data_IF_255325831965
#
_entry.id   IF_255325831965
#
_cell.length_a   1.000
_cell.length_b   1.000
_cell.length_c   1.000
_cell.angle_alpha   90.00
_cell.angle_beta   90.00
_cell.angle_gamma   90.00
#
_symmetry.space_group_name_H-M   'P 1'
#
loop_
_entity.id
_entity.type
_entity.pdbx_description
1 polymer ?
#
# COMPACT_ATOMS: atom_id res chain seq x y z
N UNK A 1 -12.08 -4.44 35.50
CA UNK A 1 -12.54 -4.91 34.11
C UNK A 1 -12.02 -5.30 33.33
N UNK A 2 -11.28 -6.43 32.97
CA UNK A 2 -10.65 -6.92 31.83
C UNK A 2 -11.64 -6.52 30.55
N UNK A 3 -10.81 -5.53 29.68
CA UNK A 3 -11.60 -5.66 28.28
C UNK A 3 -11.29 -6.65 27.29
N UNK A 4 -11.80 -7.87 27.57
CA UNK A 4 -11.75 -8.93 26.37
C UNK A 4 -11.78 -8.78 24.89
N UNK A 5 -10.65 -7.58 24.61
CA UNK A 5 -10.74 -7.55 22.78
C UNK A 5 -10.67 -9.06 22.49
N UNK A 6 -12.03 -9.51 21.67
CA UNK A 6 -12.45 -10.50 20.94
C UNK A 6 -11.53 -9.80 19.80
N UNK A 7 -10.62 -10.55 19.23
CA UNK A 7 -10.30 -10.12 17.76
C UNK A 7 -11.39 -10.98 17.17
N UNK A 8 -11.89 -10.24 15.96
CA UNK A 8 -12.94 -10.67 15.15
C UNK A 8 -12.09 -11.69 14.21
N UNK A 9 -12.36 -12.86 14.53
CA UNK A 9 -12.25 -14.07 13.57
C UNK A 9 -13.56 -13.89 12.21
N UNK A 10 -13.06 -12.23 11.59
CA UNK A 10 -13.57 -12.16 10.25
C UNK A 10 -13.51 -13.45 9.03
N UNK A 11 -14.43 -14.10 8.68
CA UNK A 11 -14.51 -14.57 7.27
C UNK A 11 -13.40 -13.88 6.19
N UNK A 12 -13.10 -13.09 6.68
CA UNK A 12 -12.29 -12.12 5.32
C UNK A 12 -10.91 -12.36 5.36
N UNK A 13 -10.23 -12.88 4.58
CA UNK A 13 -9.17 -13.20 4.00
C UNK A 13 -8.43 -12.20 3.95
N UNK A 14 -6.88 -12.47 4.72
CA UNK A 14 -5.28 -11.93 5.36
C UNK A 14 -5.39 -10.56 4.20
N UNK A 15 -5.18 -11.24 2.69
CA UNK A 15 -5.21 -10.02 1.55
C UNK A 15 -6.15 -8.75 1.92
N UNK A 16 -7.61 -9.37 1.94
CA UNK A 16 -8.20 -8.32 1.78
C UNK A 16 -7.96 -6.89 3.51
N UNK A 17 -7.87 -7.80 4.56
CA UNK A 17 -7.56 -6.68 5.69
C UNK A 17 -6.14 -6.09 5.01
N UNK A 18 -5.04 -6.64 4.43
CA UNK A 18 -4.51 -5.57 4.10
C UNK A 18 -4.66 -4.72 3.17
N UNK A 19 -5.53 -4.82 1.94
CA UNK A 19 -6.43 -4.04 1.18
C UNK A 19 -7.08 -3.21 2.20
N UNK A 20 -7.59 -3.04 3.20
CA UNK A 20 -8.26 -2.32 3.92
C UNK A 20 -7.63 -1.32 5.09
N UNK A 21 -6.14 -2.15 5.03
CA UNK A 21 -5.28 -1.09 5.78
C UNK A 21 -3.95 -1.60 5.48
N UNK A 22 -3.50 -0.61 4.46
CA UNK A 22 -2.34 -1.20 3.25
C UNK A 22 -0.66 -0.94 4.07
N UNK A 23 -1.24 -0.10 5.30
CA UNK A 23 0.57 -0.42 5.77
C UNK A 23 0.28 -1.53 6.60
N UNK A 24 -0.46 -2.53 6.76
CA UNK A 24 -0.32 -4.08 7.34
C UNK A 24 0.23 -4.82 6.53
N UNK A 25 -0.18 -4.65 5.15
CA UNK A 25 0.84 -5.52 3.96
C UNK A 25 2.31 -5.02 4.45
N UNK A 26 2.98 -4.29 4.07
CA UNK A 26 4.28 -3.74 4.30
C UNK A 26 4.86 -4.16 5.64
N UNK A 27 4.52 -4.02 6.81
CA UNK A 27 4.87 -4.58 7.70
C UNK A 27 4.85 -5.94 7.78
N UNK A 28 3.72 -6.60 7.13
CA UNK A 28 4.00 -8.45 7.24
C UNK A 28 5.26 -8.90 6.53
N UNK A 29 5.49 -8.08 5.28
CA UNK A 29 6.67 -8.46 4.48
C UNK A 29 8.01 -8.32 5.32
N UNK A 30 8.14 -6.87 5.75
CA UNK A 30 9.39 -6.72 6.28
C UNK A 30 9.51 -7.36 7.50
N UNK A 31 8.70 -8.37 8.44
CA UNK A 31 8.64 -9.00 9.13
C UNK A 31 8.82 -10.82 8.41
N UNK A 32 8.82 -10.58 6.88
CA UNK A 32 9.08 -11.83 6.40
C UNK A 32 7.84 -12.99 6.19
N UNK A 33 7.19 -12.24 6.34
CA UNK A 33 5.69 -12.93 6.83
C UNK A 33 4.95 -12.65 5.55
N UNK A 34 5.08 -14.40 4.57
CA UNK A 34 4.42 -14.19 3.51
C UNK A 34 2.79 -14.67 3.84
N UNK A 35 1.70 -13.73 2.67
CA UNK A 35 0.48 -14.21 2.42
C UNK A 35 0.37 -15.38 1.99
N UNK A 36 -0.52 -16.25 2.03
CA UNK A 36 -0.53 -17.68 1.18
C UNK A 36 -2.20 -17.59 1.07
N UNK A 37 -2.74 -17.72 0.05
CA UNK A 37 -4.13 -17.78 -0.11
C UNK A 37 -5.19 -18.88 0.60
N UNK A 38 -4.43 -19.87 1.70
CA UNK A 38 -4.53 -20.34 2.63
C UNK A 38 -3.86 -20.31 3.86
N UNK A 39 -3.32 -19.25 3.79
CA UNK A 39 -2.88 -18.70 5.01
C UNK A 39 -4.27 -18.75 6.22
N UNK A 40 -4.14 -19.24 7.34
CA UNK A 40 -4.41 -19.13 8.70
C UNK A 40 -4.57 -17.82 9.60
N UNK A 41 -5.31 -17.98 10.32
CA UNK A 41 -5.30 -16.38 11.09
C UNK A 41 -3.90 -15.85 10.75
N UNK A 42 -4.14 -14.63 10.98
CA UNK A 42 -2.80 -13.39 11.53
C UNK A 42 -1.77 -14.59 12.31
N UNK A 43 -2.95 -14.25 13.62
CA UNK A 43 -1.99 -15.01 14.72
C UNK A 43 -1.34 -16.04 14.47
N UNK A 44 -1.63 -16.94 13.42
CA UNK A 44 -0.97 -18.55 13.59
C UNK A 44 0.15 -17.94 12.31
N UNK A 45 0.56 -17.57 11.43
CA UNK A 45 1.80 -16.92 11.02
C UNK A 45 2.41 -15.66 11.78
N UNK A 46 2.16 -14.97 12.37
CA UNK A 46 2.92 -14.37 13.24
C UNK A 46 3.70 -15.37 14.15
N UNK A 47 2.94 -15.94 14.74
CA UNK A 47 3.70 -17.03 15.80
C UNK A 47 4.12 -17.74 15.22
N UNK A 48 4.40 -18.35 13.54
CA UNK A 48 5.12 -18.90 12.77
C UNK A 48 6.98 -18.49 12.73
N UNK A 49 6.55 -17.13 12.35
CA UNK A 49 7.67 -16.06 12.29
C UNK A 49 8.43 -15.63 13.94
N UNK A 50 7.42 -15.98 14.79
CA UNK A 50 8.40 -15.81 16.21
C UNK A 50 7.80 -13.82 16.71
N UNK A 51 6.51 -14.07 15.99
CA UNK A 51 6.26 -12.23 16.61
C UNK A 51 4.89 -12.74 17.20
N UNK A 52 4.54 -11.46 17.99
CA UNK A 52 3.30 -11.78 18.64
C UNK A 52 2.67 -10.84 18.03
N UNK A 53 1.05 -11.48 17.60
CA UNK A 53 -0.16 -10.65 16.54
C UNK A 53 -0.11 -8.88 17.15
N UNK A 54 0.13 -9.15 18.53
CA UNK A 54 -0.43 -7.78 18.84
C UNK A 54 0.86 -6.53 19.09
N UNK A 55 1.96 -7.27 18.65
CA UNK A 55 3.28 -6.42 18.60
C UNK A 55 2.98 -5.61 17.07
N UNK A 56 3.29 -6.62 15.96
CA UNK A 56 2.83 -6.33 14.98
C UNK A 56 1.58 -5.36 14.66
N UNK A 57 0.26 -5.30 14.96
CA UNK A 57 -0.57 -4.56 14.85
C UNK A 57 -0.53 -3.10 15.89
N UNK A 58 0.17 -3.13 16.43
CA UNK A 58 0.89 -2.22 17.64
C UNK A 58 1.34 -0.94 16.75
N UNK A 59 2.67 -1.83 15.87
CA UNK A 59 3.47 -1.38 15.20
C UNK A 59 2.59 -0.62 13.90
N UNK A 60 1.44 -1.13 13.17
CA UNK A 60 1.55 -1.07 12.09
C UNK A 60 0.29 0.36 13.00
N UNK A 61 -0.63 0.46 13.87
CA UNK A 61 -1.41 1.43 14.49
C UNK A 61 -0.46 2.62 14.53
N UNK A 62 1.08 2.37 14.88
CA UNK A 62 1.45 3.67 15.39
C UNK A 62 2.29 4.02 13.89
N UNK A 63 2.21 3.39 12.62
CA UNK A 63 3.20 3.83 11.55
C UNK A 63 1.69 4.51 11.18
N UNK A 64 0.34 4.64 10.89
CA UNK A 64 -0.94 5.06 10.74
C UNK A 64 -1.04 6.22 11.21
N UNK A 65 -1.00 6.24 13.14
CA UNK A 65 -0.99 7.38 13.48
C UNK A 65 -0.40 8.45 12.73
N UNK A 66 1.19 7.71 13.39
CA UNK A 66 2.20 8.96 12.79
C UNK A 66 2.16 9.78 11.42
N UNK A 67 1.78 9.08 10.93
CA UNK A 67 1.09 9.10 8.97
C UNK A 67 0.28 10.04 9.09
N UNK A 68 -0.66 10.01 9.39
CA UNK A 68 -2.40 11.01 9.25
C UNK A 68 -2.45 12.10 10.65
N UNK A 69 -1.45 11.90 11.66
CA UNK A 69 -1.86 13.04 12.56
C UNK A 69 -1.09 14.26 11.93
N UNK A 70 -0.59 14.40 11.41
CA UNK A 70 -0.11 15.86 11.16
C UNK A 70 -1.18 16.55 10.33
N UNK A 71 -2.02 15.96 9.35
CA UNK A 71 -2.79 16.23 8.27
C UNK A 71 -4.27 16.27 8.19
N UNK A 72 -4.75 15.73 10.34
CA UNK A 72 -5.38 15.66 10.43
C UNK A 72 -7.17 17.09 10.80
N UNK A 73 -5.61 17.96 11.09
CA UNK A 73 -6.37 19.24 11.11
C UNK A 73 -6.26 20.64 9.86
N UNK A 74 -5.10 19.82 9.08
CA UNK A 74 -4.66 20.96 7.77
C UNK A 74 -6.72 20.86 6.76
N UNK A 75 -6.49 21.96 5.72
CA UNK A 75 -7.56 21.70 5.35
C UNK A 75 -7.24 21.02 3.59
N UNK A 76 -8.06 20.49 3.60
CA UNK A 76 -8.39 19.24 1.97
C UNK A 76 -7.33 19.91 1.05
N UNK A 77 -7.09 21.39 0.70
CA UNK A 77 -6.07 21.71 -0.29
C UNK A 77 -5.27 21.41 0.06
N UNK A 78 -4.36 21.28 1.32
CA UNK A 78 -3.09 21.29 1.85
C UNK A 78 -2.51 19.69 1.96
N UNK A 79 -3.71 19.33 2.30
CA UNK A 79 -3.38 17.67 2.30
C UNK A 79 -3.11 16.68 0.76
N UNK A 80 -4.52 17.47 -0.38
CA UNK A 80 -3.96 17.15 -1.76
C UNK A 80 -2.45 17.65 -2.46
N UNK A 81 -2.19 18.94 -1.45
CA UNK A 81 -0.69 19.38 -2.27
C UNK A 81 -0.08 18.23 -2.16
N UNK A 82 -0.20 18.03 -0.27
CA UNK A 82 1.22 16.89 0.11
C UNK A 82 1.26 15.64 -0.41
N UNK A 83 0.00 15.13 -1.29
CA UNK A 83 -0.45 13.92 -1.75
C UNK A 83 0.32 14.04 -3.01
N UNK A 84 0.54 15.18 -3.70
CA UNK A 84 0.70 15.54 -5.03
C UNK A 84 2.41 15.83 -5.06
N UNK A 85 2.87 16.47 -3.79
CA UNK A 85 4.74 16.52 -3.84
C UNK A 85 4.94 15.40 -3.26
N UNK A 86 4.34 14.43 -2.09
CA UNK A 86 5.26 13.53 -1.70
C UNK A 86 5.05 12.24 -2.47
N UNK A 87 4.44 11.78 -3.28
CA UNK A 87 3.85 10.78 -3.97
C UNK A 87 3.77 10.67 -5.21
N UNK A 88 2.40 11.49 -5.73
CA UNK A 88 2.59 11.34 -7.67
C UNK A 88 3.93 12.00 -8.64
N UNK A 89 4.61 13.29 -8.06
CA UNK A 89 5.73 14.01 -8.65
C UNK A 89 7.15 12.55 -8.71
N UNK A 90 7.03 12.32 -7.45
CA UNK A 90 8.44 11.15 -7.41
C UNK A 90 7.93 10.06 -8.13
N UNK A 91 6.88 9.60 -7.87
CA UNK A 91 6.54 7.88 -9.04
C UNK A 91 7.05 7.29 -9.52
N UNK A 92 6.65 8.35 -11.13
CA UNK A 92 8.34 7.59 -12.16
C UNK A 92 9.39 7.12 -11.55
N UNK A 93 10.09 8.48 -11.15
CA UNK A 93 11.69 8.15 -10.94
C UNK A 93 11.74 7.00 -9.01
N UNK A 94 11.01 6.54 -8.16
CA UNK A 94 10.93 5.81 -7.52
C UNK A 94 10.68 4.64 -7.87
N UNK A 95 9.86 4.11 -9.33
CA UNK A 95 9.93 3.22 -10.12
C UNK A 95 11.10 2.50 -11.02
N UNK A 96 11.69 3.39 -11.51
CA UNK A 96 13.41 4.01 -12.51
C UNK A 96 14.38 3.36 -11.02
N UNK A 97 14.07 3.82 -9.95
CA UNK A 97 15.02 3.38 -8.84
C UNK A 97 14.95 1.86 -8.84
N UNK A 98 13.66 1.66 -8.27
CA UNK A 98 13.69 0.30 -8.21
C UNK A 98 13.87 -0.65 -9.08
N UNK A 99 13.45 -0.12 -10.88
CA UNK A 99 13.61 -1.37 -11.83
C UNK A 99 15.20 -1.27 -11.77
N UNK A 100 16.36 -0.44 -11.74
CA UNK A 100 17.70 -0.30 -11.87
C UNK A 100 17.88 -1.23 -11.06
N UNK A 101 17.83 -0.84 -9.45
CA UNK A 101 17.90 -2.21 -8.49
C UNK A 101 17.29 -3.38 -8.82
N UNK A 102 17.04 -3.72 -9.48
CA UNK A 102 16.37 -5.36 -9.94
C UNK A 102 17.41 -5.52 -10.66
N UNK A 103 17.65 -4.76 -11.91
CA UNK A 103 18.25 -4.87 -13.15
C UNK A 103 19.95 -5.34 -12.79
N UNK A 104 20.09 -4.80 -11.32
CA UNK A 104 21.41 -5.02 -11.14
C UNK A 104 21.68 -6.22 -10.22
N UNK A 105 20.66 -7.49 -9.97
CA UNK A 105 21.20 -8.81 -9.81
C UNK A 105 20.67 -9.79 -10.26
N UNK A 106 20.70 -9.06 -11.92
CA UNK A 106 20.40 -10.20 -13.09
C UNK A 106 21.63 -10.80 -13.01
N UNK A 107 22.82 -11.12 -12.54
CA UNK A 107 23.65 -12.42 -12.40
C UNK A 107 23.77 -13.11 -11.10
N UNK A 108 22.90 -12.80 -9.77
CA UNK A 108 22.83 -13.52 -8.92
C UNK A 108 21.45 -14.20 -8.67
N UNK A 109 19.91 -13.44 -9.57
CA UNK A 109 18.94 -14.12 -9.63
C UNK A 109 18.66 -15.05 -10.85
N UNK A 110 17.52 -16.08 -10.60
CA UNK A 110 17.08 -16.87 -11.26
C UNK A 110 16.53 -15.93 -13.00
N UNK A 111 17.10 -16.30 -13.97
CA UNK A 111 16.43 -15.28 -14.80
C UNK A 111 14.96 -15.06 -15.20
N UNK A 112 14.47 -16.06 -15.60
CA UNK A 112 13.44 -16.44 -15.73
C UNK A 112 12.06 -15.25 -14.65
N UNK A 113 12.23 -15.76 -13.14
CA UNK A 113 12.14 -15.29 -12.38
C UNK A 113 12.14 -13.45 -11.77
N UNK A 114 13.31 -13.25 -12.40
CA UNK A 114 13.69 -11.99 -12.44
C UNK A 114 12.61 -11.24 -13.54
N UNK A 115 12.58 -11.86 -14.61
CA UNK A 115 11.76 -11.62 -15.96
C UNK A 115 10.01 -11.03 -15.84
N UNK A 116 9.96 -12.32 -14.92
CA UNK A 116 8.34 -12.32 -13.94
C UNK A 116 7.91 -10.73 -13.13
N UNK A 117 9.48 -10.77 -11.80
CA UNK A 117 9.16 -9.59 -11.56
C UNK A 117 9.35 -8.24 -12.22
N UNK A 118 10.41 -8.06 -13.58
CA UNK A 118 9.85 -7.24 -13.87
C UNK A 118 8.64 -6.73 -15.01
N UNK A 119 8.22 -7.96 -15.31
CA UNK A 119 7.12 -7.88 -16.07
C UNK A 119 5.64 -7.01 -14.99
N UNK A 120 5.13 -7.85 -13.62
CA UNK A 120 4.78 -7.15 -12.84
C UNK A 120 5.08 -5.26 -12.12
N UNK A 121 6.09 -5.57 -12.29
CA UNK A 121 6.55 -3.96 -12.24
C UNK A 121 6.53 -2.74 -13.23
N UNK A 122 6.17 -3.63 -14.43
CA UNK A 122 5.76 -2.79 -15.17
C UNK A 122 4.19 -2.65 -15.84
N UNK A 123 3.66 -3.56 -15.27
CA UNK A 123 2.01 -3.28 -14.96
C UNK A 123 1.87 -2.74 -14.03
N UNK A 124 2.12 -3.22 -13.05
CA UNK A 124 2.09 -1.71 -11.85
C UNK A 124 2.47 -0.17 -11.95
N UNK A 125 3.41 0.12 -12.73
CA UNK A 125 3.57 1.25 -13.66
C UNK A 125 2.75 1.80 -14.57
N UNK A 126 2.21 1.22 -14.94
CA UNK A 126 0.94 1.08 -16.27
C UNK A 126 -0.30 1.41 -15.12
N UNK A 127 -0.25 0.76 -14.63
CA UNK A 127 -1.85 0.73 -13.73
C UNK A 127 -1.94 1.79 -12.74
N UNK A 128 -0.75 2.43 -11.90
CA UNK A 128 -0.50 3.65 -11.30
C UNK A 128 -0.26 4.62 -12.07
N UNK A 129 0.23 5.27 -13.21
CA UNK A 129 0.24 5.81 -14.04
C UNK A 129 -1.26 6.56 -14.30
N UNK A 130 -1.86 5.60 -14.72
CA UNK A 130 -3.29 6.21 -15.24
C UNK A 130 -3.91 6.27 -13.93
N UNK A 131 -4.28 5.60 -13.05
CA UNK A 131 -4.88 6.14 -11.52
C UNK A 131 -4.47 7.18 -10.95
N UNK A 132 -3.39 7.54 -10.94
CA UNK A 132 -2.45 9.17 -10.89
C UNK A 132 -3.06 10.25 -11.44
N UNK A 133 -3.03 10.14 -12.62
CA UNK A 133 -4.07 10.98 -14.04
C UNK A 133 -5.27 10.86 -13.67
N UNK A 134 -6.27 9.81 -13.29
CA UNK A 134 -7.37 9.97 -12.85
C UNK A 134 -7.35 11.14 -11.82
N UNK A 135 -6.85 10.75 -10.95
CA UNK A 135 -7.40 11.73 -9.66
C UNK A 135 -6.65 13.38 -9.53
N UNK A 136 -5.41 13.34 -10.32
CA UNK A 136 -5.67 14.23 -10.80
C UNK A 136 -6.37 15.55 -11.85
N UNK A 137 -6.50 14.76 -12.52
CA UNK A 137 -7.33 15.42 -13.36
C UNK A 137 -8.94 15.33 -12.96
N UNK A 138 -9.63 14.80 -12.63
CA UNK A 138 -10.61 14.75 -12.18
C UNK A 138 -11.16 14.35 -10.78
N UNK A 139 -10.63 13.59 -10.02
CA UNK A 139 -11.18 13.28 -8.35
C UNK A 139 -10.81 14.86 -7.51
N UNK A 140 -9.36 14.88 -7.45
CA UNK A 140 -9.03 16.09 -7.00
C UNK A 140 -9.93 17.31 -6.96
N UNK A 141 -9.86 17.54 -8.43
CA UNK A 141 -10.96 18.77 -8.69
C UNK A 141 -11.98 18.65 -8.28
N UNK A 142 -12.53 17.52 -7.98
CA UNK A 142 -13.93 17.35 -7.68
C UNK A 142 -14.51 17.56 -6.02
N UNK A 143 -13.09 16.79 -5.47
CA UNK A 143 -13.07 17.17 -3.79
C UNK A 143 -13.26 18.32 -3.80
N UNK A 144 -12.54 19.68 -4.24
CA UNK A 144 -12.65 20.91 -4.31
C UNK A 144 -13.70 21.47 -5.20
N UNK A 145 -14.30 21.00 -5.62
CA UNK A 145 -15.16 21.52 -6.32
C UNK A 145 -17.06 21.04 -5.61
N UNK A 146 -17.95 21.97 -5.38
CA UNK A 146 -19.03 22.16 -5.34
C UNK A 146 -20.03 20.68 -5.82
N UNK A 147 -19.64 19.56 -5.88
CA UNK A 147 -19.96 18.83 -7.05
C UNK A 147 -20.13 17.11 -6.28
N UNK A 148 -20.54 17.16 -4.36
CA UNK A 148 -20.05 16.32 -3.89
C UNK A 148 -20.40 14.66 -4.22
N UNK A 149 -21.80 14.54 -5.07
CA UNK A 149 -22.05 13.02 -5.46
C UNK A 149 -21.10 12.57 -6.67
N UNK A 150 -20.58 13.37 -7.47
CA UNK A 150 -19.70 12.94 -8.32
C UNK A 150 -18.16 12.34 -7.88
N UNK A 151 -18.01 13.30 -6.93
CA UNK A 151 -16.88 13.13 -6.19
C UNK A 151 -16.79 11.50 -5.51
N UNK A 152 -18.15 11.15 -4.51
CA UNK A 152 -18.29 10.01 -3.87
C UNK A 152 -18.25 8.61 -4.89
N UNK A 153 -18.60 8.48 -6.13
CA UNK A 153 -18.84 7.78 -7.09
C UNK A 153 -16.87 7.53 -7.18
N UNK A 154 -16.37 8.70 -7.63
CA UNK A 154 -14.91 8.59 -8.20
C UNK A 154 -13.62 7.91 -6.41
N UNK A 155 -14.33 8.84 -5.72
CA UNK A 155 -13.93 8.25 -4.23
C UNK A 155 -13.61 6.64 -4.26
N UNK A 156 -15.05 5.84 -4.87
CA UNK A 156 -15.17 4.78 -4.52
C UNK A 156 -14.34 3.38 -5.37
N UNK A 157 -14.40 4.01 -6.72
CA UNK A 157 -14.28 3.47 -8.05
C UNK A 157 -12.47 3.54 -7.57
N UNK A 158 -11.75 4.60 -7.00
CA UNK A 158 -10.27 4.91 -6.53
C UNK A 158 -9.87 4.13 -5.46
N UNK A 159 -10.67 3.54 -4.47
CA UNK A 159 -10.50 2.52 -3.27
C UNK A 159 -10.62 1.12 -3.90
N UNK A 160 -11.28 0.86 -4.82
CA UNK A 160 -11.18 -0.52 -5.41
C UNK A 160 -9.73 -0.74 -6.48
N UNK A 161 -9.47 0.36 -7.53
CA UNK A 161 -8.02 0.31 -7.76
C UNK A 161 -6.67 0.26 -6.82
N UNK A 162 -7.40 0.60 -5.73
CA UNK A 162 -6.35 0.81 -4.39
C UNK A 162 -6.13 -1.02 -3.98
N UNK A 163 -7.25 -1.33 -3.92
CA UNK A 163 -7.67 -2.61 -3.12
C UNK A 163 -6.45 -3.66 -3.75
N UNK A 164 -7.00 -3.56 -5.41
CA UNK A 164 -6.30 -4.38 -6.77
C UNK A 164 -4.82 -4.27 -6.71
N UNK A 165 -4.14 -2.65 -6.61
CA UNK A 165 -2.42 -2.04 -5.88
C UNK A 165 -2.12 -3.12 -4.97
N UNK A 166 -3.03 -3.20 -3.87
CA UNK A 166 -2.21 -3.88 -2.64
C UNK A 166 -2.13 -6.00 -2.82
N UNK A 167 -3.04 -6.61 -3.65
CA UNK A 167 -2.66 -7.74 -4.49
C UNK A 167 -1.83 -7.75 -5.42
N UNK A 168 -1.29 -6.42 -6.53
CA UNK A 168 -0.33 -6.62 -7.17
C UNK A 168 0.94 -6.55 -6.57
N UNK A 169 1.30 -5.71 -6.01
CA UNK A 169 2.37 -5.45 -4.49
C UNK A 169 2.93 -6.93 -3.43
N UNK A 170 1.68 -7.34 -3.24
CA UNK A 170 1.74 -8.58 -2.92
C UNK A 170 1.97 -9.80 -3.88
N UNK A 171 1.59 -10.09 -4.75
CA UNK A 171 2.26 -10.51 -6.07
C UNK A 171 3.20 -10.39 -6.22
N UNK A 172 4.03 -9.16 -6.67
CA UNK A 172 5.40 -8.37 -6.66
C UNK A 172 6.19 -9.19 -5.71
N UNK A 173 6.17 -8.89 -4.79
CA UNK A 173 7.06 -9.25 -3.28
C UNK A 173 6.64 -10.97 -3.24
N UNK A 174 5.96 -11.89 -3.63
CA UNK A 174 6.48 -12.86 -3.72
C UNK A 174 7.28 -13.60 -5.04
N UNK A 175 7.22 -12.90 -6.11
CA UNK A 175 7.89 -12.74 -7.37
C UNK A 175 9.45 -12.20 -7.19
N UNK A 176 9.81 -11.77 -6.15
CA UNK A 176 11.41 -10.94 -5.36
C UNK A 176 11.45 -11.77 -4.93
N UNK A 177 10.87 -12.61 -4.02
CA UNK A 177 11.30 -14.04 -2.77
C UNK A 177 11.77 -14.95 -3.67
N UNK A 178 11.13 -15.31 -4.85
CA UNK A 178 11.38 -16.31 -5.68
C UNK A 178 13.03 -16.00 -6.36
N UNK A 179 12.81 -14.62 -7.10
CA UNK A 179 13.86 -14.16 -7.93
C UNK A 179 15.30 -14.57 -7.23
N UNK A 180 15.16 -13.77 -5.88
CA UNK A 180 16.19 -14.10 -4.74
C UNK A 180 16.79 -14.84 -3.83
N UNK A 181 15.65 -15.83 -4.28
CA UNK A 181 15.78 -17.73 -3.31
C UNK A 181 17.30 -17.94 -3.60
N UNK A 182 18.24 -17.93 -4.77
CA UNK A 182 19.12 -18.45 -4.89
C UNK A 182 20.62 -17.97 -4.78
N UNK A 183 20.63 -16.48 -4.14
CA UNK A 183 21.75 -15.55 -3.68
C UNK A 183 20.95 -14.90 -2.66
N UNK A 184 20.67 -15.35 -1.01
CA UNK A 184 20.71 -14.62 -0.28
C UNK A 184 21.71 -13.46 0.43
N UNK A 185 22.98 -13.61 0.21
CA UNK A 185 23.82 -13.44 0.59
C UNK A 185 24.76 -12.36 -0.23
N UNK A 186 23.78 -12.34 -1.78
CA UNK A 186 24.90 -11.52 -2.57
C UNK A 186 24.33 -9.80 -2.53
N UNK A 187 25.15 -8.82 -2.01
CA UNK A 187 25.04 -7.26 -1.98
C UNK A 187 23.95 -6.37 -2.80
N UNK A 188 24.05 -7.27 -4.21
CA UNK A 188 23.11 -6.41 -5.44
C UNK A 188 21.82 -7.16 -4.79
N UNK A 189 21.59 -7.87 -4.65
CA UNK A 189 20.26 -8.74 -3.98
C UNK A 189 19.90 -8.10 -2.48
N UNK A 190 20.57 -7.89 -1.37
CA UNK A 190 19.79 -7.29 -0.62
C UNK A 190 19.61 -5.40 -0.77
N UNK A 191 20.75 -5.05 -1.95
CA UNK A 191 20.43 -3.71 -2.31
C UNK A 191 18.80 -3.87 -3.28
N UNK A 192 18.75 -4.57 -4.03
CA UNK A 192 17.42 -4.74 -4.57
C UNK A 192 15.80 -5.09 -3.62
N UNK A 193 15.72 -6.10 -2.86
CA UNK A 193 15.33 -6.59 -1.31
C UNK A 193 14.98 -4.89 -0.96
N UNK A 194 15.92 -4.50 -0.23
CA UNK A 194 15.79 -2.58 0.49
C UNK A 194 14.94 -1.96 -0.23
N UNK A 195 15.19 -1.62 -1.86
CA UNK A 195 14.74 -0.71 -2.38
C UNK A 195 13.14 -1.04 -2.78
N UNK A 196 12.74 -2.33 -3.14
CA UNK A 196 11.50 -2.87 -2.81
C UNK A 196 10.69 -2.88 -1.69
N UNK A 197 11.26 -3.11 -0.52
CA UNK A 197 10.59 -2.80 0.90
C UNK A 197 10.53 -0.97 1.12
N UNK A 198 11.45 -0.21 1.01
CA UNK A 198 11.31 1.43 1.01
C UNK A 198 9.88 1.66 -0.21
N UNK A 199 10.00 1.76 -1.65
CA UNK A 199 8.89 1.38 -2.11
C UNK A 199 7.00 1.07 -1.91
N UNK A 200 7.37 -0.43 -1.66
CA UNK A 200 6.25 -0.99 -1.12
C UNK A 200 6.22 0.13 -0.12
N UNK A 201 6.63 0.17 0.67
CA UNK A 201 6.11 0.92 2.05
C UNK A 201 5.45 2.27 2.03
N UNK A 202 6.35 2.86 1.01
CA UNK A 202 6.38 4.26 0.36
C UNK A 202 4.46 4.10 -0.64
N UNK A 203 4.65 2.99 -1.54
CA UNK A 203 2.87 2.74 -1.95
C UNK A 203 1.71 2.97 -0.62
N UNK A 204 2.05 1.67 0.50
CA UNK A 204 1.28 1.76 1.07
C UNK A 204 1.02 2.88 2.28
N UNK A 205 1.63 3.81 2.35
CA UNK A 205 1.60 5.08 3.36
C UNK A 205 1.17 6.04 2.11
N UNK A 206 0.89 6.47 0.71
CA UNK A 206 0.44 7.03 -0.13
C UNK A 206 -1.47 6.63 0.02
N UNK A 207 -1.46 5.29 -0.57
CA UNK A 207 -2.68 4.52 -0.49
C UNK A 207 -3.53 5.11 0.66
N UNK A 208 -2.83 4.70 2.04
CA UNK A 208 -3.44 4.96 3.22
C UNK A 208 -3.94 5.96 3.68
N UNK A 209 -2.93 7.22 2.98
CA UNK A 209 -3.41 8.65 3.58
C UNK A 209 -4.43 8.99 2.67
N UNK A 210 -4.68 8.83 1.21
CA UNK A 210 -5.69 8.81 0.71
C UNK A 210 -6.93 8.28 1.24
N UNK A 211 -7.15 6.60 1.43
CA UNK A 211 -8.25 6.04 2.31
C UNK A 211 -8.86 6.39 3.35
N UNK A 212 -8.19 6.62 4.29
CA UNK A 212 -8.11 7.31 5.57
C UNK A 212 -8.54 8.43 5.86
N UNK A 213 -7.78 9.86 5.50
CA UNK A 213 -7.97 10.83 5.52
C UNK A 213 -8.65 11.74 4.53
N UNK A 214 -7.60 11.65 3.27
CA UNK A 214 -8.58 12.42 2.56
C UNK A 214 -9.46 12.28 1.67
N UNK A 215 -9.84 10.67 1.35
CA UNK A 215 -11.31 10.25 1.20
C UNK A 215 -12.58 10.40 2.29
N UNK A 216 -11.95 9.85 3.20
CA UNK A 216 -12.85 9.86 4.61
C UNK A 216 -13.60 11.47 4.63
N UNK A 217 -12.25 12.55 4.90
CA UNK A 217 -12.58 13.64 5.27
C UNK A 217 -13.37 14.41 3.61
N UNK A 218 -13.00 13.69 2.75
CA UNK A 218 -14.40 14.27 1.45
C UNK A 218 -15.62 13.91 1.39
N UNK A 219 -15.68 12.51 1.78
CA UNK A 219 -17.05 12.15 1.98
C UNK A 219 -17.88 12.68 3.24
N UNK A 220 -17.33 13.15 4.31
CA UNK A 220 -17.76 13.66 5.35
C UNK A 220 -18.25 15.17 4.99
N UNK A 221 -17.79 15.67 4.35
CA UNK A 221 -18.01 17.31 3.64
C UNK A 221 -19.43 17.19 2.69
N UNK A 222 -19.74 16.00 1.92
CA UNK A 222 -20.52 15.41 1.35
C UNK A 222 -21.80 15.21 1.68
N UNK A 223 -21.82 14.63 3.24
CA UNK A 223 -22.50 14.36 4.15
C UNK A 223 -23.26 15.81 4.69
N UNK A 224 -22.54 16.49 4.95
CA UNK A 224 -22.69 17.63 5.84
C UNK A 224 -23.67 18.09 4.68
N UNK A 225 -23.27 18.43 3.34
CA UNK A 225 -24.33 19.36 2.49
C UNK A 225 -25.15 18.92 2.37
N UNK A 226 -26.03 17.75 2.78
CA UNK A 226 -27.38 17.09 2.11
C UNK A 226 -28.29 18.42 3.09
N UNK A 227 -29.37 19.08 2.47
CA UNK A 227 -30.33 20.03 2.80
C UNK A 227 -31.32 18.92 3.79
N UNK A 228 -31.92 19.06 5.03
CA UNK A 228 -32.29 17.95 5.40
C UNK A 228 -33.92 18.17 4.92
#
# INVERSE_FOLDING_TARGET
MAISSSCPDSSESLLARCAARPLMLSALHAHGIEIQEDAGALASLCRACGLEPNVLLAEVDAAEHRLTEPWRAQPLPALIEHVLLAYHQPFAAELDRLDAALLATRQASAPQALEELRALLAELRAELLEHLAKEEQVLFPWILAPAPAAAARAIRAMQLEHEDTVTLLHTLHGAAVRAFAGSPSDPQVATAQRALAQFERWLCEHLHLEDHLLFARALESVRGQRPG
#
